data_IF_030311636190
#
_entry.id   IF_030311636190
#
_cell.length_a   1.000
_cell.length_b   1.000
_cell.length_c   1.000
_cell.angle_alpha   90.00
_cell.angle_beta   90.00
_cell.angle_gamma   90.00
#
_symmetry.space_group_name_H-M   'P 1'
#
loop_
_entity.id
_entity.type
_entity.pdbx_description
1 polymer ?
#
# COMPACT_ATOMS: atom_id res chain seq x y z
N UNK A 1 -30.50 -1.11 7.26
CA UNK A 1 -29.51 -1.47 7.44
C UNK A 1 -29.04 -2.42 5.81
N UNK A 2 -28.62 -1.40 4.84
CA UNK A 2 -27.61 -1.65 3.46
C UNK A 2 -26.53 -1.81 3.64
N UNK A 3 -25.56 -2.84 2.91
CA UNK A 3 -24.58 -3.07 2.83
C UNK A 3 -23.87 -2.38 1.33
N UNK A 4 -23.16 -1.76 1.16
CA UNK A 4 -23.24 -1.14 -0.15
C UNK A 4 -21.56 -1.36 -0.45
N UNK A 5 -21.16 -1.96 -1.39
CA UNK A 5 -19.85 -2.39 -1.97
C UNK A 5 -19.32 -2.06 -3.36
N UNK A 6 -17.99 -1.26 -3.26
CA UNK A 6 -17.41 -0.42 -4.27
C UNK A 6 -16.39 -1.03 -4.19
N UNK A 7 -15.97 -1.64 -5.53
CA UNK A 7 -14.99 -2.57 -6.34
C UNK A 7 -15.29 -2.54 -7.61
N UNK A 8 -14.07 -2.27 -8.52
CA UNK A 8 -13.00 -0.99 -7.99
C UNK A 8 -13.19 0.26 -7.60
N UNK A 9 -12.78 0.60 -6.62
CA UNK A 9 -12.25 2.49 -6.23
C UNK A 9 -11.80 2.74 -7.35
N UNK A 10 -11.97 3.49 -8.29
CA UNK A 10 -10.94 4.44 -9.36
C UNK A 10 -10.80 5.83 -9.06
N UNK A 11 -9.88 5.89 -9.54
CA UNK A 11 -8.61 7.40 -9.49
C UNK A 11 -8.04 7.44 -8.29
N UNK A 12 -7.34 6.02 -8.19
CA UNK A 12 -6.46 5.50 -7.18
C UNK A 12 -5.34 4.72 -7.44
N UNK A 13 -4.54 5.00 -6.81
CA UNK A 13 -2.94 4.40 -6.98
C UNK A 13 -3.47 2.79 -6.51
N UNK A 14 -3.14 1.69 -7.01
CA UNK A 14 -3.43 0.35 -6.63
C UNK A 14 -4.90 -0.61 -6.71
N UNK A 15 -5.24 -1.25 -5.74
CA UNK A 15 -6.39 -2.00 -5.70
C UNK A 15 -7.66 -1.63 -4.45
N UNK A 16 -8.21 -0.91 -4.19
CA UNK A 16 -8.84 -0.98 -3.17
C UNK A 16 -10.49 -0.96 -3.05
N UNK A 17 -10.85 -1.84 -2.35
CA UNK A 17 -11.92 -2.12 -2.28
C UNK A 17 -12.65 -1.70 -0.72
N UNK A 18 -13.64 -0.78 -0.73
CA UNK A 18 -14.37 -0.68 0.30
C UNK A 18 -16.13 -0.89 0.38
N UNK A 19 -16.14 -1.67 1.91
CA UNK A 19 -17.66 -2.43 1.90
C UNK A 19 -18.19 -1.02 3.47
N UNK A 20 -18.84 -0.45 2.60
CA UNK A 20 -19.82 0.11 4.03
C UNK A 20 -21.68 0.04 4.38
N UNK A 21 -22.01 -0.53 5.61
CA UNK A 21 -23.01 -0.59 6.20
C UNK A 21 -23.62 0.45 6.30
N UNK A 22 -24.71 0.78 5.81
CA UNK A 22 -25.90 2.28 5.91
C UNK A 22 -27.39 1.80 6.87
N UNK A 23 -27.22 2.90 7.51
CA UNK A 23 -28.74 2.45 8.02
C UNK A 23 -29.08 4.17 9.09
N UNK A 24 -30.55 4.52 8.38
CA UNK A 24 -30.82 5.93 7.99
C UNK A 24 -30.75 6.58 7.54
N UNK A 25 -29.83 6.28 6.28
CA UNK A 25 -29.13 7.28 5.42
C UNK A 25 -27.34 8.02 6.25
N UNK A 26 -27.04 7.12 7.39
CA UNK A 26 -25.53 7.32 7.71
C UNK A 26 -25.09 5.87 7.78
N UNK A 27 -23.58 6.39 7.14
CA UNK A 27 -22.58 5.07 7.51
C UNK A 27 -21.80 4.93 8.75
N UNK A 28 -22.51 3.72 9.22
CA UNK A 28 -22.21 2.85 10.83
C UNK A 28 -21.33 2.18 10.20
N UNK A 29 -20.89 1.48 9.70
CA UNK A 29 -19.55 0.63 9.49
C UNK A 29 -18.89 0.93 8.13
N UNK A 30 -17.54 1.40 7.97
CA UNK A 30 -16.94 0.72 6.53
C UNK A 30 -15.58 0.00 7.24
N UNK A 31 -15.61 -0.74 5.73
CA UNK A 31 -14.09 -1.35 5.92
C UNK A 31 -13.42 -1.02 4.60
N UNK A 32 -12.08 -1.29 4.99
CA UNK A 32 -11.23 -1.04 3.42
C UNK A 32 -10.47 -2.16 3.66
N UNK A 33 -10.24 -2.75 2.49
CA UNK A 33 -9.59 -3.57 2.07
C UNK A 33 -8.51 -3.50 0.65
N UNK A 34 -7.71 -4.27 1.18
CA UNK A 34 -6.19 -3.70 -0.16
C UNK A 34 -6.17 -5.65 -0.78
N UNK A 35 -6.41 -5.23 -1.76
CA UNK A 35 -6.67 -6.66 -2.51
C UNK A 35 -5.32 -7.19 -3.23
N UNK A 36 -4.38 -6.51 -3.03
CA UNK A 36 -3.42 -6.48 -3.97
C UNK A 36 -1.98 -6.60 -3.02
N UNK A 37 -1.34 -7.46 -2.82
CA UNK A 37 0.15 -8.16 -1.94
C UNK A 37 1.02 -8.23 -2.47
N UNK A 38 2.21 -7.78 -2.69
CA UNK A 38 3.54 -8.22 -3.40
C UNK A 38 4.60 -8.45 -2.91
N UNK A 39 4.36 -8.28 -1.31
CA UNK A 39 5.47 -8.85 -0.63
C UNK A 39 6.83 -8.11 -0.59
N UNK A 40 7.05 -6.95 -1.05
CA UNK A 40 8.79 -6.52 -1.06
C UNK A 40 9.55 -6.30 0.21
N UNK A 41 8.90 -6.51 1.29
CA UNK A 41 9.44 -6.55 2.46
C UNK A 41 10.35 -8.27 2.33
N UNK A 42 9.36 -9.31 1.86
CA UNK A 42 10.12 -10.71 2.12
C UNK A 42 11.02 -10.91 1.23
N UNK A 43 10.69 -10.19 -0.38
CA UNK A 43 11.94 -10.63 -1.43
C UNK A 43 12.73 -9.47 -0.81
N UNK A 44 12.95 -9.10 -0.22
CA UNK A 44 14.29 -7.94 0.27
C UNK A 44 15.52 -8.85 1.53
N UNK A 45 14.80 -9.76 2.27
CA UNK A 45 15.42 -10.60 3.06
C UNK A 45 16.84 -11.37 2.14
N UNK A 46 17.91 -11.05 2.91
CA UNK A 46 19.30 -11.52 2.26
C UNK A 46 19.90 -10.97 0.80
N UNK A 47 18.98 -9.73 0.78
CA UNK A 47 19.39 -9.30 0.05
C UNK A 47 20.58 -8.01 0.04
N UNK A 48 21.53 -7.59 -0.93
CA UNK A 48 22.56 -6.07 -0.33
C UNK A 48 21.95 -5.01 -0.41
N UNK A 49 21.63 -4.22 0.80
CA UNK A 49 21.26 -3.14 1.71
C UNK A 49 21.27 -2.31 0.30
N UNK A 50 22.72 -1.83 -0.61
CA UNK A 50 22.70 -0.74 -1.80
C UNK A 50 21.66 -1.24 -2.88
N UNK A 51 20.88 -2.55 -2.98
CA UNK A 51 19.75 -3.26 -4.02
C UNK A 51 18.77 -2.66 -3.70
N UNK A 52 18.40 -2.44 -2.58
CA UNK A 52 17.13 -1.98 -1.60
C UNK A 52 16.83 -0.10 -2.39
N UNK A 53 17.31 0.12 -3.22
CA UNK A 53 16.87 1.96 -3.35
C UNK A 53 16.26 1.82 -4.90
N UNK A 54 17.00 0.53 -5.17
CA UNK A 54 16.66 0.11 -7.12
C UNK A 54 15.28 -0.73 -6.14
N UNK A 55 15.32 -1.71 -5.75
CA UNK A 55 13.69 -2.26 -5.68
C UNK A 55 12.53 -2.08 -5.08
N UNK A 56 12.90 -0.67 -3.66
CA UNK A 56 11.75 -0.35 -3.30
C UNK A 56 10.94 0.58 -4.28
N UNK A 57 11.60 1.32 -5.20
CA UNK A 57 11.50 2.60 -5.88
C UNK A 57 10.12 2.32 -6.94
N UNK A 58 10.16 0.48 -6.50
CA UNK A 58 9.08 -0.21 -7.46
C UNK A 58 7.49 -0.45 -7.05
N UNK A 59 7.99 0.26 -5.89
CA UNK A 59 6.73 0.04 -4.37
C UNK A 59 5.46 0.95 -4.69
N UNK A 60 5.39 2.00 -5.52
CA UNK A 60 4.49 2.84 -6.06
C UNK A 60 5.31 3.66 -7.04
N UNK A 61 4.38 3.61 -8.01
CA UNK A 61 4.87 4.33 -9.76
C UNK A 61 4.56 6.62 -9.18
N UNK A 62 3.31 6.25 -8.37
CA UNK A 62 2.80 7.62 -8.37
C UNK A 62 3.62 8.28 -7.14
N UNK A 63 4.63 7.40 -6.02
CA UNK A 63 5.31 8.17 -5.04
C UNK A 63 6.40 7.95 -4.68
N UNK A 64 7.21 7.66 -6.50
CA UNK A 64 8.74 7.25 -6.48
C UNK A 64 9.78 7.73 -5.63
N UNK A 65 9.26 9.04 -6.26
CA UNK A 65 11.09 9.88 -5.06
C UNK A 65 10.72 9.51 -3.38
N UNK A 66 9.94 9.06 -3.10
CA UNK A 66 9.40 8.44 -1.10
C UNK A 66 10.16 7.22 -1.01
N UNK A 67 10.11 6.16 -1.91
CA UNK A 67 10.55 5.56 -1.72
C UNK A 67 12.15 5.17 -2.33
N UNK A 68 12.33 6.16 -2.81
CA UNK A 68 13.83 6.23 -3.28
C UNK A 68 14.53 6.75 -2.08
N UNK A 69 14.21 7.64 -2.01
CA UNK A 69 14.76 8.95 -1.14
C UNK A 69 15.20 8.49 0.74
N UNK A 70 14.03 6.97 1.34
CA UNK A 70 13.76 6.85 2.27
C UNK A 70 15.36 5.64 2.71
N UNK A 71 15.64 5.15 1.44
CA UNK A 71 16.94 3.96 1.87
C UNK A 71 18.18 4.61 1.28
N UNK A 72 18.06 5.71 0.85
CA UNK A 72 19.30 6.54 0.65
C UNK A 72 20.34 7.56 1.37
N UNK A 73 19.67 7.44 2.59
CA UNK A 73 19.78 8.22 3.58
C UNK A 73 20.62 7.02 4.66
N UNK A 74 20.76 5.49 4.79
CA UNK A 74 21.39 5.37 5.45
C UNK A 74 19.78 4.79 6.94
N UNK A 75 18.92 5.61 6.82
CA UNK A 75 17.89 4.94 7.65
C UNK A 75 16.96 3.97 7.12
N UNK A 76 17.69 2.69 7.00
CA UNK A 76 17.16 1.44 6.81
C UNK A 76 17.14 0.77 7.83
N UNK A 77 15.74 0.82 8.45
CA UNK A 77 15.70 -0.32 9.70
C UNK A 77 16.12 -1.26 9.79
N UNK A 78 16.29 -1.92 8.46
CA UNK A 78 16.25 -3.30 8.01
C UNK A 78 17.96 -3.75 7.86
N UNK A 79 18.83 -2.04 7.94
CA UNK A 79 20.27 -2.48 7.44
C UNK A 79 21.10 -2.32 9.50
N UNK A 80 19.55 -2.49 10.18
CA UNK A 80 20.78 -2.31 11.75
C UNK A 80 20.42 -3.95 12.61
#
# INVERSE_FOLDING_TARGET
MQKIVIDPITRIEGHLKIEATVDGGEVKDAKCVGTLFRGFEIFMKDRDPRDAVHITQRICGVCLSRHYRRFKFGRCLWCS
#
